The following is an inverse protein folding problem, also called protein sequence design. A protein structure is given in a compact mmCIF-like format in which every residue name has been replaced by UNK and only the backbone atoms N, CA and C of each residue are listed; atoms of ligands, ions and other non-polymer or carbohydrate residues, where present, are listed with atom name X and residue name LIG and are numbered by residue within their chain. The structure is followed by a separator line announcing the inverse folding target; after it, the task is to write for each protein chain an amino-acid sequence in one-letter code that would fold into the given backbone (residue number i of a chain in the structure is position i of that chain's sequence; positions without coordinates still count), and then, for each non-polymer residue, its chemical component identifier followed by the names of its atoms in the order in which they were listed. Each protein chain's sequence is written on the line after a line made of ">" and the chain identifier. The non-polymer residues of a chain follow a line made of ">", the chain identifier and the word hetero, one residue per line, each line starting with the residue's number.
data_IF_637175486621
#
_entry.id   IF_637175486621
#
_cell.length_a   1.000
_cell.length_b   1.000
_cell.length_c   1.000
_cell.angle_alpha   90.00
_cell.angle_beta   90.00
_cell.angle_gamma   90.00
#
_symmetry.space_group_name_H-M   'P 1'
#
loop_
_entity.id
_entity.type
_entity.pdbx_description
1 polymer ?
#
# COMPACT_ATOMS: atom_id res chain seq x y z
N UNK A 1 19.04 -12.01 24.22
CA UNK A 1 18.93 -10.98 25.01
C UNK A 1 17.95 -10.41 24.44
N UNK A 2 16.24 -10.74 24.07
CA UNK A 2 15.16 -10.66 23.40
C UNK A 2 14.76 -8.99 24.06
N UNK A 3 14.82 -8.05 23.88
CA UNK A 3 14.01 -7.06 24.16
C UNK A 3 12.63 -6.77 24.37
N UNK A 4 11.76 -7.69 25.00
CA UNK A 4 9.86 -7.32 24.90
C UNK A 4 9.93 -6.22 25.05
N UNK A 5 9.34 -5.14 24.24
CA UNK A 5 9.20 -4.30 24.09
C UNK A 5 7.83 -4.47 25.41
N UNK A 6 7.30 -3.64 26.26
CA UNK A 6 5.95 -3.28 27.07
C UNK A 6 5.48 -2.26 26.40
N UNK A 7 4.97 -2.99 25.37
CA UNK A 7 3.77 -1.86 25.08
C UNK A 7 2.91 -2.03 25.84
N UNK A 8 2.25 -0.48 26.69
CA UNK A 8 1.04 -1.13 27.74
C UNK A 8 -0.05 -1.67 26.75
N UNK A 9 -0.21 -2.80 27.03
CA UNK A 9 -1.88 -3.84 25.72
C UNK A 9 -3.35 -3.24 25.60
N UNK A 10 -3.35 -1.69 26.37
CA UNK A 10 -4.65 -1.24 26.74
C UNK A 10 -4.60 0.37 27.10
N UNK A 11 -3.88 1.01 25.50
CA UNK A 11 -4.12 2.59 25.96
C UNK A 11 -5.31 3.14 25.86
N UNK A 12 -5.82 3.70 26.77
CA UNK A 12 -6.88 4.43 27.23
C UNK A 12 -7.15 5.39 25.81
N UNK A 13 -8.52 5.60 25.74
CA UNK A 13 -9.19 6.57 24.53
C UNK A 13 -8.39 7.93 24.95
N UNK A 14 -8.42 8.73 25.81
CA UNK A 14 -8.28 9.74 26.89
C UNK A 14 -6.43 9.81 26.00
N UNK A 15 -5.52 8.88 26.30
CA UNK A 15 -4.42 8.90 25.57
C UNK A 15 -4.27 8.97 24.26
N UNK A 16 -5.27 8.90 23.55
CA UNK A 16 -4.96 9.31 22.29
C UNK A 16 -5.48 10.52 22.04
N UNK A 17 -6.33 11.41 22.64
CA UNK A 17 -7.02 12.33 22.31
C UNK A 17 -6.07 13.44 23.73
N UNK A 18 -4.75 13.30 24.02
CA UNK A 18 -4.01 13.72 24.53
C UNK A 18 -2.95 13.77 23.79
N UNK A 19 -2.72 13.03 22.62
CA UNK A 19 -1.40 13.74 22.02
C UNK A 19 -1.82 14.51 21.48
N UNK A 20 -0.47 15.92 21.42
CA UNK A 20 -0.26 17.15 20.90
C UNK A 20 -0.83 16.67 19.15
N UNK A 21 -1.70 17.13 18.87
CA UNK A 21 -1.95 17.14 17.33
C UNK A 21 -0.17 18.48 17.21
N UNK A 22 0.61 17.90 16.85
CA UNK A 22 1.62 19.02 16.32
C UNK A 22 0.67 19.54 14.84
N UNK A 23 0.36 20.29 15.54
CA UNK A 23 -0.25 22.08 14.23
C UNK A 23 0.64 22.16 13.20
N UNK A 24 1.56 21.32 12.53
CA UNK A 24 2.07 21.46 11.33
C UNK A 24 0.86 22.10 10.27
N UNK A 25 1.49 23.25 9.77
CA UNK A 25 0.19 23.27 8.97
C UNK A 25 -0.10 22.26 7.45
N UNK A 26 -1.11 22.69 7.48
CA UNK A 26 -1.34 21.69 6.03
C UNK A 26 -0.48 21.58 5.11
N UNK A 27 -0.27 20.26 4.05
CA UNK A 27 0.25 20.20 3.30
C UNK A 27 -0.80 20.98 2.31
N UNK A 28 0.16 21.52 1.43
CA UNK A 28 -0.88 22.18 0.29
C UNK A 28 -0.38 20.68 -0.68
N UNK A 29 -1.66 20.62 -2.26
CA UNK A 29 -1.69 19.76 -2.89
C UNK A 29 -3.09 18.65 -2.24
N UNK A 30 -3.62 17.85 -3.95
CA UNK A 30 -4.40 17.21 -3.75
C UNK A 30 -4.51 15.98 -2.84
N UNK A 31 -5.54 15.11 -2.31
CA UNK A 31 -5.20 14.20 -1.39
C UNK A 31 -4.90 13.04 -2.38
N UNK A 32 -3.91 12.22 -1.78
CA UNK A 32 -3.39 11.16 -1.96
C UNK A 32 -4.43 9.54 -2.06
N UNK A 33 -5.38 10.11 -1.26
CA UNK A 33 -6.46 8.93 -1.19
C UNK A 33 -7.52 8.12 -2.38
N UNK A 34 -6.92 7.07 -2.58
CA UNK A 34 -7.52 5.60 -3.23
C UNK A 34 -8.08 4.57 -3.18
N UNK A 35 -8.84 3.35 -3.48
CA UNK A 35 -9.11 2.71 -2.97
C UNK A 35 -8.28 1.23 -3.52
N UNK A 36 -8.13 0.07 -2.73
CA UNK A 36 -8.08 -1.34 -3.00
C UNK A 36 -9.13 -1.69 -3.31
N UNK A 37 -9.25 -2.12 -4.37
CA UNK A 37 -10.67 -2.76 -5.22
C UNK A 37 -10.55 -4.64 -5.24
N UNK A 38 -11.27 -5.62 -4.13
CA UNK A 38 -11.13 -6.96 -4.39
C UNK A 38 -12.20 -7.52 -5.61
N UNK A 39 -13.60 -6.51 -5.28
CA UNK A 39 -14.05 -6.77 -6.44
C UNK A 39 -15.01 -5.76 -6.71
N UNK A 40 -15.27 -5.29 -7.73
CA UNK A 40 -15.84 -4.61 -8.79
C UNK A 40 -17.53 -4.31 -8.48
N UNK A 41 -17.99 -5.15 -7.78
CA UNK A 41 -19.53 -5.67 -7.91
C UNK A 41 -20.33 -4.17 -7.47
N UNK A 42 -19.91 -3.71 -6.53
CA UNK A 42 -20.38 -2.43 -5.90
C UNK A 42 -20.73 -1.51 -6.72
N UNK A 43 -21.85 -0.60 -7.38
CA UNK A 43 -22.52 0.53 -7.63
C UNK A 43 -21.46 1.53 -7.07
N UNK A 44 -21.31 1.78 -5.40
CA UNK A 44 -20.92 2.64 -4.52
C UNK A 44 -19.05 2.92 -5.04
N UNK A 45 -18.35 2.04 -5.90
CA UNK A 45 -16.68 2.25 -5.78
C UNK A 45 -17.13 2.92 -7.17
N UNK A 46 -17.68 3.14 -7.80
CA UNK A 46 -17.65 3.88 -9.27
C UNK A 46 -18.59 5.40 -8.81
N UNK A 47 -19.11 5.59 -7.73
CA UNK A 47 -20.14 6.62 -7.55
C UNK A 47 -19.14 7.45 -6.83
N UNK A 48 -18.02 6.82 -5.49
CA UNK A 48 -16.68 7.20 -5.19
C UNK A 48 -15.89 7.72 -6.31
N UNK A 49 -15.31 7.20 -7.44
CA UNK A 49 -14.26 7.59 -8.49
C UNK A 49 -15.13 8.87 -8.63
N UNK A 50 -16.08 9.26 -9.34
CA UNK A 50 -16.78 10.48 -9.50
C UNK A 50 -17.11 11.38 -8.91
N UNK A 51 -17.57 10.91 -7.99
CA UNK A 51 -17.48 12.33 -6.49
C UNK A 51 -15.92 12.51 -6.05
N UNK A 52 -15.02 11.41 -5.91
CA UNK A 52 -14.00 11.79 -5.03
C UNK A 52 -12.61 12.27 -6.69
N UNK A 53 -12.88 11.57 -7.46
CA UNK A 53 -11.93 11.46 -8.28
C UNK A 53 -10.68 10.99 -7.83
N UNK A 54 -10.10 10.20 -6.91
CA UNK A 54 -9.18 9.53 -6.20
C UNK A 54 -7.57 9.25 -6.69
N UNK A 55 -6.55 9.25 -5.94
CA UNK A 55 -5.55 9.49 -6.48
C UNK A 55 -4.64 8.35 -7.15
N UNK A 56 -5.39 7.30 -6.52
CA UNK A 56 -4.99 6.58 -7.33
C UNK A 56 -6.27 4.93 -7.26
N UNK A 57 -6.13 3.96 -8.19
CA UNK A 57 -7.04 2.61 -7.54
C UNK A 57 -6.17 1.42 -8.07
N UNK A 58 -6.22 0.37 -7.32
CA UNK A 58 -5.40 -0.75 -7.28
C UNK A 58 -6.64 -1.76 -7.52
N UNK A 59 -6.68 -2.53 -8.61
CA UNK A 59 -7.54 -3.62 -9.34
C UNK A 59 -6.77 -4.69 -9.48
N UNK A 60 -7.89 -5.34 -8.32
CA UNK A 60 -7.20 -7.04 -8.24
C UNK A 60 -8.13 -7.92 -9.04
N UNK A 61 -7.71 -9.15 -9.23
CA UNK A 61 -8.35 -9.87 -10.36
C UNK A 61 -8.96 -9.45 -11.49
N UNK A 62 -9.91 -8.44 -11.38
CA UNK A 62 -10.75 -7.95 -12.09
C UNK A 62 -10.50 -6.64 -12.69
N UNK A 63 -9.64 -5.98 -13.75
CA UNK A 63 -9.29 -4.91 -14.31
C UNK A 63 -10.58 -4.22 -15.44
N UNK A 64 -11.60 -4.83 -15.54
CA UNK A 64 -12.53 -4.56 -16.10
C UNK A 64 -12.98 -3.01 -15.75
N UNK A 65 -12.92 -2.19 -14.93
CA UNK A 65 -13.65 -1.21 -14.43
C UNK A 65 -12.44 0.23 -14.75
N UNK A 66 -11.01 0.03 -15.53
CA UNK A 66 -9.92 0.44 -15.49
C UNK A 66 -10.57 1.46 -16.49
N UNK A 67 -11.32 1.12 -17.75
CA UNK A 67 -11.61 2.20 -18.61
C UNK A 67 -12.77 3.11 -18.06
N UNK A 68 -14.07 2.71 -17.25
CA UNK A 68 -14.99 3.39 -16.57
C UNK A 68 -14.27 4.56 -15.45
N UNK A 69 -13.17 3.91 -14.56
CA UNK A 69 -12.26 4.67 -13.74
C UNK A 69 -11.67 5.98 -15.05
N UNK A 70 -11.13 5.49 -16.04
CA UNK A 70 -10.30 6.54 -16.16
C UNK A 70 -11.28 7.84 -16.86
N UNK A 71 -12.38 7.41 -17.91
CA UNK A 71 -13.63 7.56 -18.27
C UNK A 71 -13.99 9.00 -17.33
N UNK A 72 -14.24 8.93 -15.95
CA UNK A 72 -15.05 9.86 -15.05
C UNK A 72 -13.55 10.42 -14.35
N UNK A 73 -12.16 9.73 -14.09
CA UNK A 73 -11.43 10.79 -13.71
C UNK A 73 -10.18 10.32 -14.41
N UNK A 74 -9.78 11.13 -15.33
CA UNK A 74 -8.55 10.88 -16.23
C UNK A 74 -6.87 10.79 -15.50
N UNK A 75 -7.14 11.50 -14.45
CA UNK A 75 -5.45 11.76 -13.57
C UNK A 75 -5.98 10.42 -12.73
N UNK A 76 -6.73 9.82 -12.38
CA UNK A 76 -6.47 8.37 -11.92
C UNK A 76 -5.48 7.60 -12.02
N UNK A 77 -4.31 7.50 -11.11
CA UNK A 77 -3.51 6.01 -11.63
C UNK A 77 -3.86 4.89 -11.86
N UNK A 78 -4.13 4.08 -12.35
CA UNK A 78 -5.01 2.49 -12.31
C UNK A 78 -3.68 1.83 -12.10
N UNK A 79 -3.31 0.94 -11.06
CA UNK A 79 -2.86 0.15 -11.05
C UNK A 79 -3.38 -1.42 -11.04
N UNK A 80 -3.07 -2.39 -11.80
CA UNK A 80 -3.92 -4.25 -11.56
C UNK A 80 -2.61 -5.17 -11.32
N UNK A 81 -3.41 -6.19 -10.82
CA UNK A 81 -2.48 -7.52 -11.20
C UNK A 81 -3.70 -8.13 -11.20
N UNK A 82 -3.08 -9.83 -11.50
CA UNK A 82 -3.80 -10.99 -11.74
C UNK A 82 -3.78 -11.60 -10.24
N UNK A 83 -4.45 -12.59 -10.18
CA UNK A 83 -4.45 -13.13 -8.86
C UNK A 83 -3.42 -14.65 -8.72
N UNK A 84 -3.69 -15.50 -9.56
CA UNK A 84 -3.26 -16.67 -9.62
C UNK A 84 -1.71 -16.79 -10.43
N UNK A 85 -0.90 -16.26 -9.17
CA UNK A 85 0.44 -16.46 -9.75
C UNK A 85 1.48 -17.31 -8.60
N UNK A 86 2.33 -18.02 -9.62
CA UNK A 86 2.97 -19.15 -8.70
C UNK A 86 4.20 -18.17 -8.16
N UNK A 87 4.37 -17.67 -6.94
CA UNK A 87 5.45 -17.00 -6.23
C UNK A 87 6.69 -17.72 -5.55
N UNK A 88 7.31 -18.93 -5.96
CA UNK A 88 8.27 -19.63 -5.12
C UNK A 88 9.43 -19.11 -5.98
N UNK A 89 10.22 -18.72 -4.81
CA UNK A 89 11.68 -18.43 -5.21
C UNK A 89 12.51 -19.86 -5.55
N UNK A 90 12.52 -20.20 -7.07
CA UNK A 90 12.64 -21.47 -7.26
C UNK A 90 13.50 -21.46 -9.37
N UNK A 91 14.23 -22.06 -9.45
CA UNK A 91 14.91 -22.16 -11.16
C UNK A 91 14.92 -21.23 -11.60
N UNK A 92 15.39 -20.97 -12.69
CA UNK A 92 15.63 -19.53 -12.94
C UNK A 92 15.16 -18.34 -12.88
N UNK A 93 15.49 -17.33 -12.55
CA UNK A 93 14.72 -15.98 -12.41
C UNK A 93 14.55 -15.46 -13.46
N UNK A 94 15.46 -14.98 -14.76
CA UNK A 94 15.28 -14.87 -15.80
C UNK A 94 14.45 -15.03 -16.82
N UNK A 95 14.10 -16.76 -16.88
CA UNK A 95 13.38 -17.46 -17.22
C UNK A 95 11.46 -17.48 -16.90
N UNK A 96 11.61 -17.66 -15.87
CA UNK A 96 10.05 -16.78 -14.50
C UNK A 96 9.62 -16.01 -14.87
N UNK A 97 10.56 -15.14 -15.08
CA UNK A 97 9.89 -13.72 -15.27
C UNK A 97 9.20 -13.42 -16.91
N UNK A 98 10.26 -13.62 -17.92
CA UNK A 98 9.42 -14.29 -18.89
C UNK A 98 8.26 -14.67 -19.40
N UNK A 99 8.14 -16.11 -18.78
CA UNK A 99 7.10 -17.17 -18.56
C UNK A 99 5.85 -16.83 -17.83
N UNK A 100 6.11 -15.80 -17.07
CA UNK A 100 5.35 -15.18 -15.83
C UNK A 100 4.55 -14.00 -17.11
N UNK A 101 5.62 -12.94 -17.67
CA UNK A 101 4.64 -12.22 -18.68
C UNK A 101 4.03 -13.04 -19.76
N UNK A 102 4.93 -13.77 -20.86
CA UNK A 102 4.05 -14.21 -21.53
C UNK A 102 2.91 -15.02 -21.54
N UNK A 103 2.62 -15.81 -20.02
CA UNK A 103 1.26 -16.47 -19.63
C UNK A 103 0.19 -15.68 -19.88
N UNK A 104 0.40 -14.16 -19.28
CA UNK A 104 -0.61 -13.26 -19.54
C UNK A 104 -0.50 -11.79 -20.17
N UNK A 105 0.14 -12.36 -21.57
CA UNK A 105 0.35 -10.92 -22.35
C UNK A 105 -1.13 -10.94 -23.33
N UNK A 106 -1.89 -11.87 -23.30
CA UNK A 106 -3.06 -11.91 -24.50
C UNK A 106 -4.26 -11.01 -23.25
N UNK A 107 -4.00 -11.66 -21.83
CA UNK A 107 -4.84 -10.51 -20.68
C UNK A 107 -4.72 -9.24 -20.45
N UNK A 108 -3.28 -8.70 -20.32
CA UNK A 108 -2.81 -7.26 -20.46
C UNK A 108 -3.09 -6.81 -21.51
N UNK A 109 -2.97 -7.12 -22.89
CA UNK A 109 -3.85 -6.80 -23.82
C UNK A 109 -5.47 -5.79 -23.66
N UNK A 110 -5.85 -6.80 -23.10
CA UNK A 110 -7.47 -6.55 -23.00
C UNK A 110 -7.50 -5.27 -21.97
N UNK A 111 -6.73 -4.82 -21.43
CA UNK A 111 -7.17 -3.69 -20.17
C UNK A 111 -6.35 -3.01 -20.36
N UNK A 112 -6.14 -2.19 -21.77
CA UNK A 112 -5.08 -0.70 -22.29
C UNK A 112 -5.15 0.23 -21.04
N UNK A 113 -6.20 0.52 -20.32
CA UNK A 113 -6.33 1.77 -19.13
C UNK A 113 -6.04 1.31 -17.85
N UNK A 114 -5.27 0.48 -17.92
CA UNK A 114 -4.42 0.03 -16.61
C UNK A 114 -2.66 0.79 -16.96
N UNK A 115 -2.21 1.55 -15.88
CA UNK A 115 -1.03 2.48 -16.18
C UNK A 115 0.16 2.02 -15.74
N UNK A 116 -0.36 0.77 -14.86
CA UNK A 116 1.06 0.54 -13.88
C UNK A 116 0.35 -1.45 -14.15
N UNK A 117 1.26 -1.75 -14.30
CA UNK A 117 1.08 -3.53 -13.92
C UNK A 117 1.96 -4.02 -12.39
N UNK A 118 1.21 -4.48 -11.46
CA UNK A 118 2.16 -5.16 -10.18
C UNK A 118 2.20 -6.46 -10.81
N UNK A 119 3.44 -6.84 -10.45
CA UNK A 119 3.84 -8.39 -10.34
C UNK A 119 3.36 -9.29 -8.80
N UNK A 120 4.36 -9.94 -7.94
CA UNK A 120 4.11 -10.87 -7.00
C UNK A 120 2.86 -9.74 -5.90
N UNK A 121 2.27 -11.15 -4.95
CA UNK A 121 1.84 -9.90 -3.88
C UNK A 121 2.33 -10.98 -3.07
N UNK A 122 3.65 -9.73 -1.88
CA UNK A 122 4.16 -9.48 -0.84
C UNK A 122 4.59 -10.98 -0.96
N UNK A 123 6.02 -10.84 -1.64
CA UNK A 123 6.25 -12.16 -2.14
C UNK A 123 7.29 -12.18 -0.47
N UNK A 124 7.28 -13.40 -0.17
CA UNK A 124 7.94 -14.12 0.94
C UNK A 124 9.51 -14.04 0.54
N UNK A 125 10.43 -13.11 1.23
CA UNK A 125 12.04 -13.13 1.18
C UNK A 125 12.30 -13.35 2.36
N UNK A 126 13.29 -14.45 1.89
CA UNK A 126 14.14 -14.80 3.51
C UNK A 126 15.35 -14.37 3.34
N UNK A 127 16.09 -13.14 3.68
CA UNK A 127 17.43 -12.79 3.19
C UNK A 127 17.80 -12.38 1.97
N UNK A 128 19.01 -12.08 2.18
CA UNK A 128 19.65 -11.12 0.62
C UNK A 128 19.36 -12.28 -0.25
N UNK A 129 19.66 -13.44 -0.35
CA UNK A 129 20.14 -14.65 -1.36
C UNK A 129 18.60 -14.48 -2.02
N UNK A 130 17.37 -14.38 -1.43
CA UNK A 130 15.98 -14.50 -1.89
C UNK A 130 15.83 -13.54 -2.78
N UNK A 131 16.33 -12.26 -2.08
CA UNK A 131 16.17 -10.55 -2.64
C UNK A 131 16.61 -10.98 -3.88
N UNK A 132 17.88 -11.39 -4.26
CA UNK A 132 18.86 -11.04 -5.04
C UNK A 132 18.07 -11.97 -6.47
N UNK A 133 17.31 -13.28 -5.98
CA UNK A 133 16.98 -13.52 -6.93
C UNK A 133 15.54 -12.94 -7.54
N UNK A 134 15.08 -12.31 -6.53
CA UNK A 134 13.90 -11.61 -7.03
C UNK A 134 14.30 -10.81 -7.56
N UNK A 135 15.11 -9.80 -6.91
CA UNK A 135 15.80 -8.41 -8.17
C UNK A 135 16.08 -8.52 -9.77
N UNK A 136 16.58 -10.08 -9.92
CA UNK A 136 16.39 -10.46 -11.36
C UNK A 136 15.71 -11.09 -11.49
N UNK A 137 14.36 -11.37 -11.79
CA UNK A 137 12.98 -11.82 -11.78
C UNK A 137 12.30 -10.39 -12.34
N UNK A 138 12.47 -9.39 -10.62
CA UNK A 138 11.45 -8.14 -11.18
C UNK A 138 12.48 -7.56 -12.52
N UNK A 139 13.87 -7.61 -12.45
CA UNK A 139 14.42 -6.90 -13.52
C UNK A 139 13.71 -7.38 -14.74
N UNK A 140 14.28 -8.68 -15.04
CA UNK A 140 13.39 -9.17 -16.17
C UNK A 140 11.97 -9.08 -16.57
N UNK A 141 11.18 -8.67 -15.34
CA UNK A 141 9.50 -8.61 -15.74
C UNK A 141 9.39 -7.57 -16.23
N UNK A 142 10.00 -6.12 -15.72
CA UNK A 142 9.99 -4.61 -16.33
C UNK A 142 10.49 -4.82 -17.71
N UNK A 143 11.76 -5.47 -18.05
CA UNK A 143 12.34 -5.29 -19.59
C UNK A 143 10.92 -6.50 -20.30
N UNK A 144 10.99 -7.33 -19.60
CA UNK A 144 9.37 -8.07 -20.90
C UNK A 144 8.67 -7.29 -21.14
N UNK A 145 8.00 -6.84 -19.54
CA UNK A 145 6.76 -5.78 -19.74
C UNK A 145 6.90 -4.44 -20.89
N UNK A 146 8.03 -4.27 -20.64
CA UNK A 146 8.34 -2.83 -21.79
C UNK A 146 8.43 -3.50 -23.36
N UNK A 147 8.86 -4.79 -23.73
CA UNK A 147 8.88 -5.26 -24.89
C UNK A 147 7.58 -4.99 -25.29
N UNK A 148 6.02 -5.35 -24.59
CA UNK A 148 4.77 -4.91 -25.03
C UNK A 148 4.23 -3.69 -25.01
N UNK A 149 5.33 -2.51 -24.36
CA UNK A 149 4.65 -1.55 -24.36
C UNK A 149 4.30 -1.25 -23.06
N UNK A 150 3.83 -1.94 -21.60
CA UNK A 150 3.58 -1.86 -20.58
C UNK A 150 4.45 -1.56 -19.70
N UNK A 151 3.84 -0.56 -18.90
CA UNK A 151 4.69 -0.38 -17.26
C UNK A 151 4.65 -0.66 -16.39
N UNK A 152 5.31 -1.35 -15.41
CA UNK A 152 5.08 -2.12 -14.11
C UNK A 152 5.29 -1.34 -12.96
N UNK A 153 4.67 -1.60 -11.48
CA UNK A 153 5.04 -1.29 -10.50
C UNK A 153 5.94 -2.40 -9.75
N UNK A 154 7.14 -1.85 -8.98
CA UNK A 154 7.99 -2.98 -9.13
C UNK A 154 7.91 -3.11 -7.06
N UNK A 155 8.04 -4.83 -6.73
CA UNK A 155 8.05 -4.79 -4.98
C UNK A 155 6.87 -5.10 -4.63
N UNK A 156 5.93 -4.14 -3.74
CA UNK A 156 4.82 -4.76 -3.34
C UNK A 156 4.59 -5.71 -2.19
N UNK A 157 5.66 -5.47 -1.50
CA UNK A 157 6.31 -5.76 -0.23
C UNK A 157 5.42 -5.78 0.48
N UNK A 158 5.13 -6.64 1.98
CA UNK A 158 4.44 -6.81 2.80
C UNK A 158 4.89 -5.39 3.54
N UNK A 159 4.06 -4.92 4.79
CA UNK A 159 4.04 -4.35 6.06
C UNK A 159 5.31 -4.52 6.83
N UNK A 160 6.30 -3.67 6.97
CA UNK A 160 7.49 -3.67 7.64
C UNK A 160 8.48 -4.59 6.90
N UNK A 161 8.03 -4.88 5.48
CA UNK A 161 9.33 -5.44 4.49
C UNK A 161 9.28 -4.11 3.37
N UNK A 162 10.34 -4.75 2.96
CA UNK A 162 11.88 -5.44 2.81
C UNK A 162 12.62 -5.23 4.33
N UNK A 163 13.90 -6.09 4.78
CA UNK A 163 14.58 -5.68 5.83
C UNK A 163 15.76 -4.86 5.05
N UNK A 164 16.63 -3.67 5.47
CA UNK A 164 17.60 -2.18 5.23
C UNK A 164 18.21 -3.22 3.92
N UNK A 165 19.32 -4.55 4.26
CA UNK A 165 20.01 -5.17 3.30
C UNK A 165 19.04 -5.85 2.24
N UNK A 166 18.26 -5.94 2.32
CA UNK A 166 17.12 -6.67 0.94
C UNK A 166 16.84 -5.46 0.57
N UNK A 167 16.26 -4.33 0.94
CA UNK A 167 16.13 -3.20 0.02
C UNK A 167 17.42 -2.67 -0.45
N UNK A 168 18.63 -2.71 -0.21
CA UNK A 168 20.20 -2.57 -1.04
C UNK A 168 19.98 -3.53 -1.53
N UNK A 169 19.83 -4.75 -1.97
CA UNK A 169 20.07 -5.65 -2.77
C UNK A 169 18.67 -5.81 -4.08
N UNK A 170 17.91 -4.86 -3.56
CA UNK A 170 16.49 -4.54 -4.97
C UNK A 170 16.88 -3.32 -5.25
N UNK A 171 17.74 -2.83 -5.41
CA UNK A 171 18.19 -1.46 -6.04
C UNK A 171 18.42 -1.57 -7.35
N UNK A 172 19.23 -2.68 -8.09
CA UNK A 172 19.16 -3.33 -8.85
C UNK A 172 18.20 -3.70 -10.26
N UNK A 173 16.74 -4.12 -9.49
CA UNK A 173 15.19 -3.80 -9.94
C UNK A 173 14.66 -2.37 -9.98
N UNK A 174 15.22 -1.68 -8.75
CA UNK A 174 14.36 0.02 -9.09
C UNK A 174 15.27 0.58 -10.31
N UNK A 175 16.43 0.61 -10.25
CA UNK A 175 16.98 1.03 -11.55
C UNK A 175 16.54 0.72 -12.85
N UNK A 176 16.02 -0.53 -13.36
CA UNK A 176 15.62 -1.10 -14.47
C UNK A 176 14.16 -0.49 -14.53
N UNK A 177 13.27 -0.14 -13.23
CA UNK A 177 12.29 0.32 -13.76
C UNK A 177 12.13 1.46 -14.07
N UNK A 178 13.13 2.42 -13.19
CA UNK A 178 13.07 4.12 -13.45
C UNK A 178 13.86 3.78 -14.74
N UNK A 179 14.21 3.34 -16.07
CA UNK A 179 14.76 3.24 -16.62
C UNK A 179 13.73 3.01 -17.88
N UNK A 180 12.22 2.06 -17.53
CA UNK A 180 11.37 1.72 -18.14
C UNK A 180 9.84 2.89 -17.96
N UNK A 181 10.34 3.92 -17.24
CA UNK A 181 9.31 4.51 -16.31
C UNK A 181 7.99 3.74 -15.49
N UNK A 182 9.29 2.68 -14.78
CA UNK A 182 8.02 1.90 -13.62
C UNK A 182 8.45 2.79 -12.44
N UNK A 183 7.41 2.06 -11.58
CA UNK A 183 7.39 2.82 -10.06
C UNK A 183 7.40 2.07 -9.02
N UNK A 184 7.37 2.61 -7.80
CA UNK A 184 7.50 1.65 -6.53
C UNK A 184 6.32 1.32 -6.24
N UNK A 185 6.17 0.32 -5.80
CA UNK A 185 4.53 -0.44 -4.68
C UNK A 185 5.11 -1.23 -3.42
N UNK A 186 4.60 -0.80 -2.15
CA UNK A 186 4.56 -0.79 -0.77
C UNK A 186 3.12 -1.07 -0.51
N UNK A 187 3.21 -1.50 0.72
CA UNK A 187 2.09 -2.29 1.53
C UNK A 187 2.72 -1.55 2.71
N UNK A 188 1.59 -0.55 3.28
CA UNK A 188 2.00 0.01 4.77
C UNK A 188 0.51 -0.11 5.60
N UNK A 189 0.68 -1.13 6.63
CA UNK A 189 -0.62 -1.09 7.54
C UNK A 189 0.11 -1.26 9.05
N UNK A 190 -0.67 -0.62 10.36
CA UNK A 190 -0.29 -0.38 11.78
C UNK A 190 -1.13 -0.70 12.05
N UNK A 191 -0.96 -1.27 13.28
CA UNK A 191 -2.12 -1.60 14.64
C UNK A 191 -1.77 -0.84 15.80
N UNK A 192 -2.55 -0.82 16.53
CA UNK A 192 -4.24 -0.37 16.45
C UNK A 192 -4.47 0.71 15.80
N UNK A 193 -3.35 1.66 15.42
CA UNK A 193 -4.20 2.62 14.47
C UNK A 193 -2.68 2.77 13.41
N UNK A 194 -3.25 3.34 12.46
CA UNK A 194 -2.03 3.80 11.56
C UNK A 194 -0.89 4.78 12.01
N UNK A 195 -1.06 5.08 12.71
CA UNK A 195 0.42 6.20 13.94
C UNK A 195 1.09 5.15 14.43
N UNK A 196 0.73 3.98 14.86
CA UNK A 196 0.76 2.96 16.58
C UNK A 196 2.69 2.90 16.16
N UNK A 197 3.51 3.14 14.91
CA UNK A 197 4.65 2.51 14.80
C UNK A 197 5.42 4.12 13.82
N UNK A 198 4.76 4.99 13.90
CA UNK A 198 5.61 6.50 13.42
C UNK A 198 6.56 6.59 14.95
N UNK A 199 7.94 7.15 14.34
CA UNK A 199 9.15 7.52 15.38
C UNK A 199 9.69 6.06 15.78
N UNK A 200 9.05 5.03 15.55
CA UNK A 200 10.24 3.66 15.66
C UNK A 200 11.20 3.25 14.55
N UNK A 201 12.27 3.26 14.66
CA UNK A 201 13.06 2.72 13.83
C UNK A 201 13.02 1.37 12.67
N UNK A 202 13.69 1.37 12.10
CA UNK A 202 13.95 0.09 11.24
C UNK A 202 15.37 -0.06 11.56
N UNK A 203 15.14 -1.95 12.17
CA UNK A 203 16.32 -2.59 12.25
C UNK A 203 17.90 -1.87 11.41
N UNK A 204 18.64 -1.84 11.99
CA UNK A 204 19.97 -1.07 11.49
C UNK A 204 20.03 0.53 10.69
N UNK A 205 18.76 0.95 11.10
CA UNK A 205 18.76 2.53 10.84
C UNK A 205 18.07 3.38 11.39
N UNK A 206 18.53 4.45 12.10
CA UNK A 206 18.80 5.18 13.03
C UNK A 206 17.00 5.78 13.13
N UNK A 207 16.38 5.67 13.71
CA UNK A 207 14.82 6.21 14.12
C UNK A 207 14.85 7.80 13.84
N UNK A 208 13.81 7.59 12.95
CA UNK A 208 13.04 9.26 12.32
C UNK A 208 12.01 9.38 12.97
N UNK A 209 12.25 10.90 13.82
CA UNK A 209 10.88 11.07 13.98
C UNK A 209 9.67 11.42 13.30
N UNK A 210 9.84 11.80 11.66
CA UNK A 210 8.83 11.55 10.56
C UNK A 210 8.87 10.23 9.82
N UNK A 211 9.26 9.08 9.90
CA UNK A 211 9.45 8.24 9.70
C UNK A 211 8.61 6.57 10.57
N UNK A 212 8.36 5.57 10.38
CA UNK A 212 7.65 4.64 11.15
C UNK A 212 8.00 3.59 10.67
N UNK A 213 8.41 1.77 11.20
CA UNK A 213 8.89 1.20 10.97
C UNK A 213 7.94 -0.06 10.24
N UNK A 214 6.32 0.59 10.01
CA UNK A 214 5.57 0.02 9.55
C UNK A 214 4.96 1.20 8.59
N UNK A 215 4.06 1.75 9.46
CA UNK A 215 3.47 2.91 8.40
C UNK A 215 4.76 4.25 8.02
N UNK A 216 4.98 4.97 7.04
CA UNK A 216 5.89 5.76 6.68
C UNK A 216 7.36 5.25 6.91
N UNK A 217 7.09 4.09 6.88
CA UNK A 217 8.70 2.99 6.57
C UNK A 217 9.00 3.72 4.98
N UNK A 218 8.62 3.65 4.11
CA UNK A 218 9.19 3.83 2.23
C UNK A 218 10.03 5.51 2.69
N UNK A 219 9.81 6.27 3.68
CA UNK A 219 10.77 7.06 4.14
C UNK A 219 12.66 6.88 4.50
N UNK A 220 12.41 5.84 5.53
CA UNK A 220 13.71 4.96 5.18
C UNK A 220 14.25 4.70 4.44
N UNK A 221 13.69 4.31 3.07
CA UNK A 221 14.32 3.68 1.62
C UNK A 221 14.57 5.18 0.43
N UNK A 222 13.90 5.92 0.72
CA UNK A 222 14.02 7.50 0.10
C UNK A 222 15.06 8.04 0.52
N UNK A 223 15.04 8.14 2.02
CA UNK A 223 16.32 8.90 2.54
C UNK A 223 17.62 8.13 2.76
N UNK A 224 17.49 6.99 3.15
CA UNK A 224 19.35 6.41 2.86
C UNK A 224 19.38 5.76 1.52
N UNK A 225 18.88 4.79 0.67
CA UNK A 225 19.08 4.56 -0.52
C UNK A 225 18.88 5.30 -1.77
N UNK A 226 17.28 5.96 -2.28
CA UNK A 226 17.36 6.39 -3.15
C UNK A 226 17.76 7.65 -3.37
N UNK A 227 17.71 8.45 -2.53
CA UNK A 227 17.94 10.27 -2.66
C UNK A 227 19.42 10.16 -3.20
N UNK A 228 20.79 9.35 -2.52
CA UNK A 228 22.03 9.29 -2.67
C UNK A 228 22.30 8.59 -4.36
N UNK A 229 21.81 7.59 -4.61
CA UNK A 229 21.93 7.08 -5.74
C UNK A 229 21.34 7.46 -7.24
N UNK A 230 20.42 8.94 -6.99
CA UNK A 230 19.76 9.30 -8.50
C UNK A 230 18.40 8.40 -8.11
N UNK A 231 17.86 7.35 -7.69
CA UNK A 231 17.45 6.30 -8.30
C UNK A 231 15.35 6.72 -7.08
N UNK A 232 15.29 8.07 -7.05
CA UNK A 232 13.70 8.52 -6.80
C UNK A 232 12.92 7.87 -7.96
N UNK A 233 11.80 6.98 -7.63
CA UNK A 233 11.02 6.66 -8.58
C UNK A 233 9.81 7.52 -7.73
N UNK A 234 8.73 7.66 -8.69
CA UNK A 234 7.57 7.58 -7.64
C UNK A 234 7.06 6.45 -7.63
N UNK A 235 6.27 6.37 -6.08
CA UNK A 235 5.39 5.52 -5.23
C UNK A 235 4.42 5.64 -5.30
N UNK A 236 3.63 4.56 -5.05
CA UNK A 236 2.67 3.90 -5.06
C UNK A 236 2.28 3.21 -3.48
N UNK A 237 1.68 3.21 -2.26
CA UNK A 237 1.09 2.38 -1.15
C UNK A 237 -0.11 1.75 -1.38
N UNK A 238 0.28 0.65 -2.47
CA UNK A 238 -0.83 -0.44 -3.07
C UNK A 238 -2.02 -1.33 -2.66
N UNK A 239 -1.52 -0.93 -0.90
CA UNK A 239 -2.12 -1.30 0.23
C UNK A 239 -2.09 -0.71 1.66
N UNK A 240 -3.00 -0.19 1.76
CA UNK A 240 -2.77 0.78 3.51
C UNK A 240 -4.05 0.74 4.32
N UNK A 241 -4.42 0.90 5.61
CA UNK A 241 -4.67 0.39 6.61
C UNK A 241 -4.59 0.13 7.98
N UNK A 242 -5.57 -0.30 8.85
CA UNK A 242 -5.22 -1.09 9.88
C UNK A 242 -5.77 -2.36 9.83
N UNK A 243 -3.96 -3.07 10.43
CA UNK A 243 -3.85 -4.46 10.22
C UNK A 243 -3.76 -5.39 11.49
N UNK A 244 -4.22 -6.20 11.94
CA UNK A 244 -4.02 -6.94 13.58
C UNK A 244 -2.47 -7.54 12.81
N UNK A 245 -2.79 -8.25 11.67
CA UNK A 245 -1.53 -9.11 11.36
C UNK A 245 -0.32 -9.29 11.27
N UNK A 246 -0.16 -7.42 11.42
CA UNK A 246 1.38 -6.97 11.96
C UNK A 246 1.49 -6.68 13.29
N UNK A 247 0.69 -7.30 14.03
CA UNK A 247 0.78 -7.34 15.70
C UNK A 247 1.85 -8.15 16.12
N UNK A 248 2.46 -8.61 17.28
CA UNK A 248 3.61 -10.27 17.37
C UNK A 248 1.99 -11.22 17.69
N UNK A 249 2.72 -12.33 17.02
CA UNK A 249 1.55 -13.44 17.51
C UNK A 249 1.19 -14.29 18.78
N UNK A 250 1.77 -13.35 19.51
CA UNK A 250 1.24 -13.71 21.26
C UNK A 250 0.16 -13.63 21.35
N UNK A 251 -0.98 -12.45 20.23
CA UNK A 251 -2.16 -12.58 20.27
C UNK A 251 -3.19 -13.88 19.30
N UNK A 252 -2.32 -14.68 19.34
CA UNK A 252 -2.97 -15.88 18.24
C UNK A 252 -4.26 -16.09 19.15
N UNK A 253 -5.66 -15.79 18.15
CA UNK A 253 -6.91 -16.18 18.72
C UNK A 253 -7.57 -15.63 17.91
N UNK A 254 -8.90 -14.84 18.18
CA UNK A 254 -10.05 -13.71 18.09
C UNK A 254 -9.32 -12.57 17.95
N UNK A 255 -8.02 -11.89 17.69
CA UNK A 255 -7.70 -10.58 17.38
C UNK A 255 -7.94 -9.94 16.81
N UNK A 256 -8.06 -8.57 16.74
CA UNK A 256 -8.73 -7.64 15.75
C UNK A 256 -8.29 -8.02 14.74
N UNK A 257 -8.44 -7.82 13.42
CA UNK A 257 -8.38 -7.86 12.18
C UNK A 257 -7.77 -6.63 11.41
N UNK A 258 -8.94 -5.88 11.01
CA UNK A 258 -9.16 -4.58 10.30
C UNK A 258 -9.92 -3.70 11.27
N UNK A 259 -9.40 -2.31 10.60
CA UNK A 259 -10.17 -1.10 11.44
C UNK A 259 -11.30 -1.43 12.06
N UNK A 260 -12.46 -2.31 11.64
CA UNK A 260 -13.45 -2.58 12.24
C UNK A 260 -13.36 -3.15 13.43
N UNK A 261 -12.67 -3.99 13.61
CA UNK A 261 -12.56 -5.17 14.83
C UNK A 261 -12.01 -4.03 15.56
N UNK A 262 -10.76 -3.57 15.35
CA UNK A 262 -10.25 -2.42 16.78
C UNK A 262 -10.88 -1.37 17.12
N UNK A 263 -12.27 -0.83 15.64
CA UNK A 263 -12.70 0.22 16.13
C UNK A 263 -14.17 -0.51 17.12
N UNK A 264 -14.75 -1.72 17.24
CA UNK A 264 -15.26 -2.42 18.04
C UNK A 264 -14.87 -2.48 19.13
N UNK A 265 -13.74 -3.19 19.57
CA UNK A 265 -12.44 -3.25 20.71
C UNK A 265 -12.80 -2.11 21.46
N UNK A 266 -12.26 -0.82 20.81
CA UNK A 266 -11.68 0.16 21.40
C UNK A 266 -12.83 1.29 21.67
N UNK A 267 -13.97 1.11 21.48
CA UNK A 267 -15.57 2.00 21.51
C UNK A 267 -16.62 1.42 21.72
N UNK A 268 -16.61 1.38 22.81
CA UNK A 268 -17.90 0.89 23.28
C UNK A 268 -19.04 2.33 22.66
N UNK A 269 -18.92 2.79 21.22
CA UNK A 269 -19.77 3.96 20.92
C UNK A 269 -20.84 3.81 19.47
N UNK A 270 -21.45 3.97 18.61
CA UNK A 270 -22.41 3.96 18.11
C UNK A 270 -21.00 3.23 16.50
N UNK A 271 -21.56 2.86 15.86
CA UNK A 271 -20.92 2.66 14.11
C UNK A 271 -20.51 4.44 13.83
N UNK A 272 -21.16 5.53 13.61
CA UNK A 272 -20.41 6.36 13.21
C UNK A 272 -19.35 7.13 13.97
N UNK A 273 -18.84 6.95 15.08
CA UNK A 273 -18.05 7.48 15.55
C UNK A 273 -16.88 6.29 15.40
N UNK A 274 -16.80 4.98 15.59
CA UNK A 274 -16.23 4.08 14.92
C UNK A 274 -15.33 4.77 13.12
N UNK A 275 -16.44 4.73 12.54
CA UNK A 275 -16.24 5.53 10.67
C UNK A 275 -15.26 7.08 11.20
N UNK A 276 -15.78 7.79 11.82
CA UNK A 276 -14.90 8.74 11.68
C UNK A 276 -13.41 8.66 12.47
N UNK A 277 -13.46 7.84 13.42
CA UNK A 277 -12.03 7.67 14.27
C UNK A 277 -11.22 6.77 12.88
N UNK A 278 -11.83 6.05 11.67
CA UNK A 278 -11.23 5.33 11.13
C UNK A 278 -10.56 6.40 9.68
N UNK A 279 -11.65 7.23 9.44
CA UNK A 279 -11.55 8.36 8.48
C UNK A 279 -10.50 9.58 9.33
N UNK A 280 -10.21 9.44 10.48
CA UNK A 280 -9.14 10.63 11.02
C UNK A 280 -7.67 10.38 11.11
N UNK A 281 -7.67 8.95 10.79
CA UNK A 281 -6.73 8.00 10.60
C UNK A 281 -6.07 8.26 9.38
N UNK A 282 -6.89 7.90 8.42
CA UNK A 282 -6.74 7.95 7.11
C UNK A 282 -6.41 9.56 6.40
N UNK A 283 -6.96 10.83 6.81
CA UNK A 283 -6.78 11.74 7.10
C UNK A 283 -5.11 12.19 7.29
N UNK A 284 -4.95 11.76 8.45
CA UNK A 284 -4.14 11.99 9.04
C UNK A 284 -2.81 11.08 8.02
N UNK A 285 -2.71 10.15 7.74
CA UNK A 285 -1.89 9.60 6.73
C UNK A 285 -1.83 10.21 5.61
N UNK A 286 -2.76 10.67 4.69
CA UNK A 286 -2.67 11.51 3.56
C UNK A 286 -2.42 12.65 3.67
N UNK A 287 -2.35 13.71 4.74
CA UNK A 287 -1.29 14.72 5.08
C UNK A 287 0.00 13.95 5.19
N UNK A 288 0.34 13.49 5.72
CA UNK A 288 1.84 12.71 5.36
C UNK A 288 2.09 12.37 4.18
N UNK A 289 1.52 11.71 3.87
CA UNK A 289 1.88 11.55 2.18
C UNK A 289 1.89 12.20 1.11
N UNK A 290 0.94 13.72 1.78
CA UNK A 290 0.78 14.97 0.63
C UNK A 290 2.23 15.81 0.80
N UNK A 291 3.06 15.61 2.03
CA UNK A 291 4.34 16.13 2.06
C UNK A 291 5.39 15.56 1.37
N UNK A 292 5.40 14.76 0.42
CA UNK A 292 6.53 13.62 -0.23
C UNK A 292 5.78 13.49 -1.73
N UNK A 293 6.60 14.76 -2.59
CA UNK A 293 5.92 14.55 -3.68
C UNK A 293 6.10 13.88 -4.77
N UNK A 294 7.02 12.33 -4.44
CA UNK A 294 7.26 11.21 -4.95
C UNK A 294 6.21 10.13 -4.49
N UNK A 295 5.46 10.58 -3.76
CA UNK A 295 4.19 9.95 -3.46
C UNK A 295 2.86 9.97 -4.71
N UNK A 296 2.87 9.27 -5.47
CA UNK A 296 1.18 9.56 -6.29
C UNK A 296 0.75 9.14 -5.47
N UNK A 297 0.02 8.30 -4.39
CA UNK A 297 -1.09 7.95 -3.94
C UNK A 297 -0.93 6.67 -2.66
N UNK A 298 -2.34 6.55 -1.69
CA UNK A 298 -2.46 5.43 -1.47
C UNK A 298 -3.89 4.90 -1.66
N UNK A 299 -3.40 3.29 -1.48
CA UNK A 299 -4.68 2.43 -2.26
C UNK A 299 -5.14 1.87 -0.55
N UNK A 300 -6.86 2.28 0.00
CA UNK A 300 -7.27 1.65 1.21
C UNK A 300 -7.63 0.76 0.70
N UNK A 301 -6.36 -0.55 1.88
CA UNK A 301 -7.57 -2.18 1.58
C UNK A 301 -8.64 -2.35 2.35
N UNK A 302 -10.02 -2.61 2.15
CA UNK A 302 -9.69 -2.72 1.18
C UNK A 302 -11.65 -2.18 0.33
N UNK A 303 -12.23 -2.47 -0.64
CA UNK A 303 -13.18 -1.94 -1.20
C UNK A 303 -14.15 -3.18 -1.94
N UNK A 304 -15.31 -3.38 -1.90
CA UNK A 304 -16.06 -4.13 -2.59
C UNK A 304 -15.85 -5.79 -2.09
N UNK A 305 -15.46 -6.10 -0.97
CA UNK A 305 -15.02 -7.28 -0.66
C UNK A 305 -16.51 -8.50 -0.71
N UNK A 306 -16.19 -8.88 -1.74
CA UNK A 306 -17.44 -10.40 -1.84
C UNK A 306 -17.31 -11.57 -1.49
N UNK A 307 -16.39 -12.00 -0.33
CA UNK A 307 -16.28 -12.84 -0.06
C UNK A 307 -16.48 -13.29 1.38
N UNK A 308 -16.18 -12.28 2.47
CA UNK A 308 -16.65 -11.81 3.25
C UNK A 308 -15.37 -12.15 4.09
N UNK A 309 -14.00 -12.75 3.60
CA UNK A 309 -12.93 -12.80 4.23
C UNK A 309 -11.87 -11.59 4.51
N UNK A 310 -12.76 -10.53 3.96
CA UNK A 310 -11.88 -8.82 4.28
C UNK A 310 -12.94 -7.87 4.92
N UNK A 311 -14.24 -8.47 6.00
CA UNK A 311 -15.60 -7.76 6.08
C UNK A 311 -14.99 -6.67 7.41
N UNK A 312 -13.68 -6.95 7.88
CA UNK A 312 -13.31 -6.16 9.05
C UNK A 312 -12.36 -5.11 8.08
N UNK A 313 -12.18 -5.76 6.87
CA UNK A 313 -11.83 -4.12 6.30
C UNK A 313 -12.04 -3.16 5.20
N UNK A 314 -13.37 -3.91 5.10
CA UNK A 314 -14.34 -3.13 3.85
C UNK A 314 -14.39 -1.91 4.23
N UNK A 315 -14.57 -0.57 3.16
CA UNK A 315 -15.00 0.30 3.47
C UNK A 315 -15.74 0.72 2.55
N UNK A 316 -16.40 -0.29 1.80
CA UNK A 316 -17.44 0.34 0.87
C UNK A 316 -18.75 0.83 1.60
N UNK A 317 -19.27 0.53 2.49
CA UNK A 317 -20.02 1.39 3.35
C UNK A 317 -19.86 2.76 4.22
N UNK A 318 -18.55 2.95 3.69
CA UNK A 318 -17.81 4.93 4.39
C UNK A 318 -17.17 5.47 2.95
N UNK A 319 -17.50 4.77 2.04
CA UNK A 319 -17.28 5.30 0.55
C UNK A 319 -17.49 6.61 0.20
N UNK A 320 -19.10 7.19 1.08
CA UNK A 320 -19.11 8.75 0.92
C UNK A 320 -18.54 9.56 1.76
N UNK A 321 -18.53 9.06 3.00
CA UNK A 321 -17.46 9.74 3.97
C UNK A 321 -15.76 10.05 3.26
N UNK A 322 -15.55 8.99 2.76
CA UNK A 322 -14.37 9.46 2.10
C UNK A 322 -13.91 10.03 0.93
N UNK A 323 -15.07 10.37 0.08
CA UNK A 323 -15.19 11.07 -0.72
C UNK A 323 -15.31 12.69 -0.10
N UNK A 324 -16.10 12.69 1.04
CA UNK A 324 -16.20 13.78 1.68
C UNK A 324 -14.40 14.34 2.44
N UNK A 325 -13.98 13.56 2.73
CA UNK A 325 -12.32 13.40 2.61
C UNK A 325 -11.52 13.92 1.77
N UNK A 326 -11.49 13.06 0.87
CA UNK A 326 -11.12 13.77 -0.74
C UNK A 326 -11.28 15.31 -1.02
N UNK A 327 -12.75 15.49 -1.15
CA UNK A 327 -12.70 16.99 -1.57
C UNK A 327 -12.69 17.64 -0.81
N UNK A 328 -12.19 18.10 0.97
CA UNK A 328 -12.10 18.37 1.91
C UNK A 328 -10.62 19.28 1.50
N UNK A 329 -9.59 18.30 0.71
CA UNK A 329 -7.90 18.32 0.50
C UNK A 329 -7.83 18.80 -0.62
N UNK A 330 -8.84 18.82 -1.87
CA UNK A 330 -8.28 19.46 -3.37
C UNK A 330 -8.56 20.48 -3.45
#
# INVERSE_FOLDING_TARGET
>A
ATTVWNVPLTPRMEDYLSLPLLSLEAPEGQSKLGLHVTANSSPSIMQFVRDAQPAVMVLIGDPSMAADVKAESPETVVLARFLEQDQSITGDPVARARAFVESNAERYATFPAVDYWLGWNEPVIDGVADMEWFTAFESERVRAMAELGLKVAVGNFSAGCPEPDEFQAFMPALAVAKEHGGILALHEYSAPTMQSAVGSGVPGLDAQASGGSLTLRYRYWYDHYLRGSDLVLPLVITEAGIDGGVLPHELEGDAPMGWRDFAEDHLTVPSTAATEWYVNQLSWYDDELRRDPHVLGFAIFNAGDSSGDWESYDVTGILPRLADLVNAKG
#
